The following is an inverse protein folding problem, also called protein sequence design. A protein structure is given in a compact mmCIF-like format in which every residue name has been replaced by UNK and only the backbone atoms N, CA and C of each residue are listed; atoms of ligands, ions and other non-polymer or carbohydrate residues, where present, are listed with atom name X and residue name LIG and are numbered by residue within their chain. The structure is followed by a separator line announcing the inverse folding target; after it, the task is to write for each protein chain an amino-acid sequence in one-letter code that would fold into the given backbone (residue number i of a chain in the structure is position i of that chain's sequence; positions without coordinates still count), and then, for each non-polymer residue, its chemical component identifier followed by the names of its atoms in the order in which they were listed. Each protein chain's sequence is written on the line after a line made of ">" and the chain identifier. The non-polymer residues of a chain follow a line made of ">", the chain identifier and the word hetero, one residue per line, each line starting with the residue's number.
data_IF_846611553211
#
_entry.id   IF_846611553211
#
_cell.length_a   1.000
_cell.length_b   1.000
_cell.length_c   1.000
_cell.angle_alpha   90.00
_cell.angle_beta   90.00
_cell.angle_gamma   90.00
#
_symmetry.space_group_name_H-M   'P 1'
#
loop_
_entity.id
_entity.type
_entity.pdbx_description
1 polymer ?
#
# COMPACT_ATOMS: atom_id res chain seq x y z
N UNK A 1 14.36 7.03 -2.76
CA UNK A 1 12.93 6.57 -1.90
C UNK A 1 11.48 6.69 -2.90
N UNK A 2 11.04 7.27 -3.23
CA UNK A 2 9.41 6.94 -3.74
C UNK A 2 9.44 5.74 -4.32
N UNK A 3 10.41 6.09 -6.10
CA UNK A 3 10.53 5.22 -7.10
C UNK A 3 11.29 3.93 -6.46
N UNK A 4 12.42 4.33 -5.68
CA UNK A 4 13.23 2.40 -5.04
C UNK A 4 12.19 1.89 -3.99
N UNK A 5 11.60 2.62 -3.42
CA UNK A 5 10.32 1.66 -2.52
C UNK A 5 9.51 0.75 -3.78
N UNK A 6 8.83 1.49 -4.95
CA UNK A 6 7.94 0.81 -5.54
C UNK A 6 8.51 -0.27 -6.44
N UNK A 7 9.88 -0.17 -6.90
CA UNK A 7 11.11 -1.02 -7.68
C UNK A 7 11.25 -2.19 -6.51
N UNK A 8 11.41 -1.98 -5.19
CA UNK A 8 11.81 -2.85 -4.24
C UNK A 8 10.09 -4.12 -3.65
N UNK A 9 8.94 -3.72 -3.71
CA UNK A 9 7.62 -4.01 -3.78
C UNK A 9 7.74 -4.63 -4.82
N UNK A 10 7.96 -4.13 -5.78
CA UNK A 10 7.56 -5.04 -7.35
C UNK A 10 8.58 -6.24 -7.45
N UNK A 11 9.83 -6.00 -6.70
CA UNK A 11 10.68 -7.15 -6.76
C UNK A 11 10.15 -8.14 -5.76
N UNK A 12 9.51 -7.97 -4.97
CA UNK A 12 9.11 -8.44 -3.58
C UNK A 12 10.04 -8.77 -2.53
N UNK A 13 11.56 -7.28 -2.46
CA UNK A 13 12.31 -7.18 -1.50
C UNK A 13 11.68 -6.35 -0.28
N UNK A 14 10.53 -5.84 -0.83
CA UNK A 14 9.67 -4.79 0.66
C UNK A 14 8.33 -5.86 0.32
N UNK A 15 7.50 -5.86 1.40
CA UNK A 15 6.40 -7.20 1.55
C UNK A 15 5.55 -5.26 2.19
N UNK A 16 4.38 -5.64 2.13
CA UNK A 16 3.32 -5.11 2.93
C UNK A 16 3.61 -4.22 3.90
N UNK A 17 3.04 -5.02 4.96
CA UNK A 17 3.86 -5.20 6.70
C UNK A 17 5.12 -4.86 6.22
N UNK A 18 5.80 -4.57 6.06
CA UNK A 18 7.74 -4.11 6.29
C UNK A 18 7.18 -2.14 5.80
N UNK A 19 6.52 -2.61 4.72
CA UNK A 19 6.24 -1.10 3.94
C UNK A 19 5.53 -0.24 5.11
N UNK A 20 4.45 -1.05 5.93
CA UNK A 20 3.55 0.16 6.45
C UNK A 20 4.15 0.11 7.84
N UNK A 21 4.80 -0.81 8.51
CA UNK A 21 6.05 -0.33 9.72
C UNK A 21 6.90 0.94 8.87
N UNK A 22 7.54 0.98 8.19
CA UNK A 22 8.36 1.90 7.82
C UNK A 22 7.58 3.51 7.50
N UNK A 23 5.85 3.18 6.96
CA UNK A 23 5.34 4.37 7.20
C UNK A 23 4.94 5.05 8.08
N UNK A 24 5.11 4.92 9.53
CA UNK A 24 4.61 5.23 11.14
C UNK A 24 6.14 6.15 11.28
N UNK A 25 7.30 5.74 10.74
CA UNK A 25 8.23 6.35 10.89
C UNK A 25 8.78 7.38 9.95
N UNK A 26 8.40 7.46 8.82
CA UNK A 26 8.95 7.74 7.51
C UNK A 26 7.68 8.40 6.96
N UNK A 27 8.12 10.07 7.13
CA UNK A 27 6.63 10.89 6.67
C UNK A 27 6.74 10.91 4.96
N UNK A 28 7.59 10.69 4.06
CA UNK A 28 7.62 10.62 3.10
C UNK A 28 7.01 9.11 2.69
N UNK A 29 7.04 8.15 3.03
CA UNK A 29 6.47 7.03 2.80
C UNK A 29 5.09 7.26 3.48
N UNK A 30 4.96 7.79 4.55
CA UNK A 30 3.27 8.10 5.10
C UNK A 30 2.44 8.49 4.42
N UNK A 31 3.21 9.33 3.28
CA UNK A 31 2.53 10.56 2.42
C UNK A 31 2.24 9.60 1.12
N UNK A 32 2.93 8.49 0.83
CA UNK A 32 2.23 7.55 -0.71
C UNK A 32 0.88 7.50 -0.62
N UNK A 33 0.57 7.25 -2.12
CA UNK A 33 -1.03 7.10 -2.15
C UNK A 33 -0.95 5.79 -1.93
N UNK A 34 -2.01 5.09 -1.70
CA UNK A 34 -2.41 3.39 -1.17
C UNK A 34 -2.60 2.73 -2.36
N UNK A 35 -3.55 3.52 -3.67
CA UNK A 35 -3.49 2.56 -4.80
C UNK A 35 -2.11 2.54 -5.56
N UNK A 36 -1.32 3.36 -5.29
CA UNK A 36 -0.10 3.63 -5.80
C UNK A 36 0.97 2.43 -4.94
N UNK A 37 0.92 2.32 -4.36
CA UNK A 37 1.59 0.86 -3.51
C UNK A 37 0.90 -0.43 -4.19
N UNK A 38 -0.44 -0.53 -3.74
CA UNK A 38 -1.20 -1.39 -4.20
C UNK A 38 -0.10 -2.02 -5.87
N UNK A 39 -0.57 -0.71 -6.67
CA UNK A 39 -0.17 -1.13 -8.39
C UNK A 39 1.30 -1.34 -8.25
N UNK A 40 2.24 -1.40 -7.52
CA UNK A 40 3.22 -1.86 -7.56
C UNK A 40 3.33 -3.43 -6.61
N UNK A 41 2.65 -3.71 -6.00
CA UNK A 41 2.94 -4.73 -5.52
C UNK A 41 2.89 -5.90 -6.98
N UNK A 42 3.62 -7.29 -6.85
CA UNK A 42 3.23 -8.07 -8.07
C UNK A 42 1.86 -8.81 -8.39
N UNK A 43 1.00 -9.09 -9.42
CA UNK A 43 0.28 -8.74 -9.76
C UNK A 43 -1.18 -8.19 -9.53
N UNK A 44 -0.44 -7.29 -9.07
CA UNK A 44 -1.68 -5.94 -8.75
C UNK A 44 -1.53 -4.89 -9.87
N UNK A 45 -2.47 -4.74 -10.90
CA UNK A 45 -2.18 -3.80 -11.73
C UNK A 45 -3.79 -2.87 -11.53
N UNK A 46 -3.87 -2.03 -12.25
CA UNK A 46 -4.62 -0.39 -11.15
C UNK A 46 -6.26 -0.94 -11.03
N UNK A 47 -6.73 -1.78 -12.30
CA UNK A 47 -7.80 -2.64 -11.94
C UNK A 47 -8.63 -3.26 -10.65
N UNK A 48 -7.32 -4.31 -10.72
CA UNK A 48 -7.47 -4.80 -9.47
C UNK A 48 -7.36 -3.93 -8.00
N UNK A 49 -5.97 -3.42 -8.07
CA UNK A 49 -5.75 -2.57 -7.09
C UNK A 49 -7.13 -1.50 -6.27
N UNK A 50 -7.56 -1.06 -7.50
CA UNK A 50 -9.14 0.12 -7.48
C UNK A 50 -10.15 -0.91 -6.90
N UNK A 51 -10.34 -1.76 -7.11
CA UNK A 51 -11.60 -3.04 -6.69
C UNK A 51 -11.17 -3.22 -5.43
N UNK A 52 -9.99 -3.78 -5.00
CA UNK A 52 -9.61 -4.05 -3.74
C UNK A 52 -9.66 -2.92 -2.43
N UNK A 53 -9.26 -1.95 -3.26
CA UNK A 53 -9.55 -1.00 -2.32
C UNK A 53 -11.26 -0.41 -2.36
N UNK A 54 -11.86 -0.41 -3.25
CA UNK A 54 -13.48 -0.48 -2.95
C UNK A 54 -13.86 -1.50 -2.44
N UNK A 55 -13.36 -2.37 -2.13
CA UNK A 55 -13.93 -3.76 -1.62
C UNK A 55 -13.58 -3.43 -0.17
N UNK A 56 -12.66 -2.96 0.66
CA UNK A 56 -12.31 -2.43 1.88
C UNK A 56 -12.85 -1.42 2.53
N UNK A 57 -13.36 -0.32 1.59
CA UNK A 57 -13.90 1.11 1.81
C UNK A 57 -12.79 2.30 1.57
N UNK A 58 -11.51 1.81 1.17
CA UNK A 58 -10.50 2.66 0.78
C UNK A 58 -10.79 3.98 -0.31
N UNK A 59 -11.26 5.10 -0.04
CA UNK A 59 -10.96 6.01 -1.06
C UNK A 59 -9.44 6.21 -2.03
N UNK A 60 -9.69 6.59 -3.04
CA UNK A 60 -8.99 6.38 -3.69
C UNK A 60 -7.60 7.47 -3.85
N UNK A 61 -7.99 8.52 -2.98
CA UNK A 61 -7.24 9.58 -2.53
C UNK A 61 -6.66 9.48 -1.22
N UNK A 62 -6.68 7.93 -0.59
CA UNK A 62 -6.60 8.18 0.77
C UNK A 62 -4.60 7.74 0.70
N UNK A 63 -4.26 8.10 1.51
CA UNK A 63 -2.76 7.73 1.67
C UNK A 63 -2.37 6.90 2.77
N UNK A 64 -1.31 6.36 3.17
CA UNK A 64 -0.55 5.10 4.08
C UNK A 64 -0.95 5.24 5.56
N UNK A 65 -0.47 7.05 5.80
CA UNK A 65 -1.12 7.60 6.93
C UNK A 65 -2.12 7.47 7.59
N UNK A 66 -3.42 7.47 6.57
CA UNK A 66 -4.73 7.70 6.40
C UNK A 66 -5.19 6.50 6.30
N UNK A 67 -4.40 5.31 6.83
CA UNK A 67 -5.31 3.75 6.71
C UNK A 67 -6.05 3.72 8.35
N UNK A 68 -7.22 3.31 8.65
CA UNK A 68 -7.49 3.48 9.65
C UNK A 68 -6.70 1.44 10.01
N UNK A 69 -7.55 1.44 11.49
CA UNK A 69 -7.30 -0.20 11.58
C UNK A 69 -7.69 -1.06 11.17
N UNK A 70 -8.91 -0.99 10.84
CA UNK A 70 -9.42 -2.13 10.11
C UNK A 70 -9.25 -2.14 8.46
N UNK A 71 -8.42 -1.09 7.57
CA UNK A 71 -8.25 -0.70 6.33
C UNK A 71 -7.04 -1.55 6.43
N UNK A 72 -6.24 -0.73 7.43
CA UNK A 72 -4.75 -1.58 7.32
C UNK A 72 -5.13 -3.26 7.98
N UNK A 73 -5.35 -3.81 8.51
CA UNK A 73 -5.56 -5.19 9.05
C UNK A 73 -6.23 -5.97 7.72
N UNK A 74 -6.74 -5.78 7.24
CA UNK A 74 -7.37 -6.00 5.78
C UNK A 74 -6.53 -6.18 4.61
N UNK A 75 -5.92 -5.04 4.18
CA UNK A 75 -5.00 -4.88 3.28
C UNK A 75 -3.70 -6.18 3.90
N UNK A 76 -3.25 -5.99 5.48
CA UNK A 76 -2.51 -7.00 5.69
C UNK A 76 -2.74 -8.54 5.49
N UNK A 77 -4.41 -9.11 5.89
CA UNK A 77 -4.73 -10.71 5.63
C UNK A 77 -4.41 -10.73 3.69
N UNK A 78 -5.03 -9.73 3.00
CA UNK A 78 -4.78 -10.44 1.55
C UNK A 78 -3.15 -9.73 1.34
N UNK A 79 -2.75 -9.35 1.90
CA UNK A 79 -0.82 -8.94 0.63
C UNK A 79 0.30 -8.82 1.74
N UNK A 80 0.05 -9.11 3.02
CA UNK A 80 0.96 -9.72 4.34
C UNK A 80 1.79 -10.63 4.43
#
# INVERSE_FOLDING_TARGET
>A
VRAEIKEQLKAGSLDLTSLLELADDDQIIAKMKVVSVLESLPRLGKVKSRRVMDEIGINGNRRLRGLGSHQRAELLARFG
#
